data_IF_635843123289
#
_entry.id   IF_635843123289
#
_cell.length_a   1.000
_cell.length_b   1.000
_cell.length_c   1.000
_cell.angle_alpha   90.00
_cell.angle_beta   90.00
_cell.angle_gamma   90.00
#
_symmetry.space_group_name_H-M   'P 1'
#
loop_
_entity.id
_entity.type
_entity.pdbx_description
1 polymer ?
#
# COMPACT_ATOMS: atom_id res chain seq x y z
N UNK A 1 -32.23 5.09 -7.70
CA UNK A 1 -31.06 5.15 -8.00
C UNK A 1 -30.32 4.05 -7.32
N UNK A 2 -29.35 3.20 -7.79
CA UNK A 2 -28.43 2.57 -7.13
C UNK A 2 -27.04 3.00 -6.73
N UNK A 3 -26.93 3.57 -5.41
CA UNK A 3 -25.62 3.39 -5.07
C UNK A 3 -24.34 2.87 -5.84
N UNK A 4 -23.25 3.17 -6.10
CA UNK A 4 -22.39 2.67 -6.89
C UNK A 4 -21.83 1.79 -5.67
N UNK A 5 -21.56 0.39 -5.65
CA UNK A 5 -21.14 -0.39 -4.31
C UNK A 5 -19.74 -0.01 -4.46
N UNK A 6 -19.70 0.60 -2.84
CA UNK A 6 -18.00 1.58 -3.06
C UNK A 6 -16.76 0.40 -2.59
N UNK A 7 -17.19 -0.98 -3.05
CA UNK A 7 -15.77 -1.88 -3.07
C UNK A 7 -14.55 -1.24 -3.28
N UNK A 8 -13.95 -0.63 -2.14
CA UNK A 8 -12.14 -0.23 -2.72
C UNK A 8 -11.75 -1.02 -3.54
N UNK A 9 -11.54 -0.47 -5.02
CA UNK A 9 -10.87 -0.59 -6.31
C UNK A 9 -9.26 -0.79 -5.48
N UNK A 10 -8.78 -2.09 -6.16
CA UNK A 10 -7.32 -1.69 -5.98
C UNK A 10 -6.62 -0.80 -7.71
N UNK A 11 -6.61 0.13 -7.17
CA UNK A 11 -6.97 0.95 -8.35
C UNK A 11 -5.18 0.89 -9.65
N UNK A 12 -4.06 0.38 -8.67
CA UNK A 12 -3.15 -0.14 -8.97
C UNK A 12 -3.07 -1.05 -8.32
N UNK A 13 -2.53 -1.90 -9.21
CA UNK A 13 -2.20 -3.38 -8.33
C UNK A 13 -0.80 -3.91 -8.50
N UNK A 14 -0.02 -3.06 -9.54
CA UNK A 14 1.46 -2.94 -9.61
C UNK A 14 2.16 -2.48 -8.34
N UNK A 15 1.35 -1.24 -8.57
CA UNK A 15 2.28 -0.25 -6.56
C UNK A 15 1.63 -1.23 -5.56
N UNK A 16 0.03 -1.46 -5.69
CA UNK A 16 -0.24 -2.29 -4.32
C UNK A 16 0.42 -3.34 -3.89
N UNK A 17 0.85 -4.04 -4.78
CA UNK A 17 2.32 -5.43 -4.72
C UNK A 17 3.27 -4.60 -4.22
N UNK A 18 4.07 -4.35 -4.90
CA UNK A 18 5.22 -3.19 -4.67
C UNK A 18 5.50 -2.46 -3.30
N UNK A 19 4.12 -2.06 -3.03
CA UNK A 19 3.99 -1.40 -1.85
C UNK A 19 4.28 -2.82 -0.47
N UNK A 20 2.81 -3.71 -0.22
CA UNK A 20 3.23 -5.17 0.42
C UNK A 20 4.84 -5.46 0.34
N UNK A 21 5.34 -5.07 -0.62
CA UNK A 21 6.99 -6.10 -0.60
C UNK A 21 7.24 -4.80 0.54
N UNK A 22 7.46 -3.71 0.25
CA UNK A 22 8.06 -2.93 0.95
C UNK A 22 7.67 -3.18 2.49
N UNK A 23 6.59 -3.09 2.75
CA UNK A 23 6.35 -2.68 3.89
C UNK A 23 6.56 -4.29 4.91
N UNK A 24 6.66 -4.99 3.86
CA UNK A 24 7.37 -7.08 4.38
C UNK A 24 8.59 -6.41 5.30
N UNK A 25 9.15 -5.73 3.60
CA UNK A 25 10.82 -5.71 4.50
C UNK A 25 11.06 -4.69 5.88
N UNK A 26 10.00 -4.24 6.27
CA UNK A 26 10.01 -3.46 7.44
C UNK A 26 9.96 -1.94 7.70
N UNK A 27 10.20 -1.29 5.48
CA UNK A 27 9.61 -0.34 5.80
C UNK A 27 8.38 0.17 5.95
N UNK A 28 8.34 2.24 6.61
CA UNK A 28 7.28 2.55 7.44
C UNK A 28 6.85 3.34 6.02
N UNK A 29 5.58 3.12 6.25
CA UNK A 29 4.34 4.35 5.30
C UNK A 29 4.66 5.72 6.10
N UNK A 30 4.95 6.37 5.52
CA UNK A 30 4.63 7.98 6.19
C UNK A 30 3.59 9.01 4.99
N UNK A 31 2.82 9.75 5.72
CA UNK A 31 1.99 10.65 5.20
C UNK A 31 2.06 11.97 5.95
N UNK A 32 2.43 12.98 5.49
CA UNK A 32 2.39 14.28 5.69
C UNK A 32 1.03 14.39 5.65
N UNK A 33 0.24 15.08 6.95
CA UNK A 33 -0.74 15.15 7.07
C UNK A 33 -1.28 16.69 6.45
N UNK A 34 -0.27 17.37 6.57
CA UNK A 34 -0.72 19.11 6.45
C UNK A 34 -0.62 19.32 4.63
N UNK A 35 0.32 18.53 3.94
CA UNK A 35 0.98 18.63 2.34
C UNK A 35 -0.22 17.68 1.57
N UNK A 36 -0.83 18.50 0.11
CA UNK A 36 -1.23 17.88 -0.79
C UNK A 36 0.27 16.82 -1.38
N UNK A 37 0.95 16.33 -1.04
CA UNK A 37 2.16 15.89 -1.08
C UNK A 37 2.06 14.16 -0.27
N UNK A 38 1.23 13.49 -0.86
CA UNK A 38 1.57 11.77 -0.86
C UNK A 38 1.98 11.45 0.35
N UNK A 39 1.43 10.18 0.53
CA UNK A 39 2.05 9.04 0.98
C UNK A 39 3.03 8.63 0.84
N UNK A 40 4.40 8.09 1.66
CA UNK A 40 5.44 7.96 0.86
C UNK A 40 5.82 6.57 1.60
N UNK A 41 6.73 5.77 0.60
CA UNK A 41 7.01 4.36 1.54
C UNK A 41 8.57 4.34 0.58
N UNK A 42 9.20 3.91 1.66
CA UNK A 42 10.64 4.11 1.38
C UNK A 42 11.16 5.55 0.43
N UNK A 43 10.43 6.37 0.64
CA UNK A 43 11.04 7.49 -0.33
C UNK A 43 10.64 7.36 -1.46
N UNK A 44 9.56 7.11 -1.53
CA UNK A 44 8.76 6.79 -2.94
C UNK A 44 7.48 7.14 -2.78
N UNK A 45 6.59 8.14 -3.75
CA UNK A 45 5.56 8.42 -3.43
C UNK A 45 4.66 6.98 -3.94
N UNK A 46 3.43 7.03 -2.66
CA UNK A 46 2.37 5.99 -3.19
C UNK A 46 0.74 6.78 -3.32
N UNK A 47 0.81 6.48 -4.94
CA UNK A 47 -0.46 7.34 -5.35
C UNK A 47 -1.94 7.35 -5.04
N UNK A 48 -1.86 5.28 -5.14
CA UNK A 48 -3.32 4.99 -5.20
C UNK A 48 -3.56 4.12 -4.28
N UNK A 49 -2.63 3.44 -3.59
CA UNK A 49 -2.34 2.39 -2.53
C UNK A 49 -2.82 2.23 -1.54
N UNK A 50 -2.35 3.46 -1.08
CA UNK A 50 -2.57 4.23 0.32
C UNK A 50 -4.11 3.79 1.23
N UNK A 51 -4.96 4.20 0.39
CA UNK A 51 -6.33 4.47 1.04
C UNK A 51 -6.97 2.92 0.84
N UNK A 52 -6.24 1.96 -0.01
CA UNK A 52 -6.88 0.47 -0.04
C UNK A 52 -6.39 -0.03 1.26
N UNK A 53 -4.79 0.18 1.21
CA UNK A 53 -3.98 -0.47 2.47
C UNK A 53 -5.28 -0.56 3.81
N UNK A 54 -5.19 1.10 3.93
CA UNK A 54 -5.96 1.46 5.28
C UNK A 54 -7.20 0.60 5.45
N UNK A 55 -8.12 0.49 4.31
CA UNK A 55 -9.17 0.10 4.47
C UNK A 55 -9.25 -1.12 4.91
N UNK A 56 -8.46 -2.01 4.45
CA UNK A 56 -8.36 -3.81 4.49
C UNK A 56 -7.89 -3.54 5.81
N UNK A 57 -7.24 -2.62 6.62
CA UNK A 57 -6.62 -3.05 7.74
C UNK A 57 -5.44 -3.73 7.48
N UNK A 58 -4.49 -3.60 6.49
CA UNK A 58 -3.04 -4.12 6.02
C UNK A 58 -2.09 -3.43 6.49
N UNK A 59 -2.53 -2.25 6.66
CA UNK A 59 -1.55 -0.91 7.44
C UNK A 59 -2.68 -0.58 8.55
N UNK A 60 -1.77 -0.34 9.94
CA UNK A 60 -2.61 0.47 10.78
C UNK A 60 -1.45 1.59 11.17
N UNK A 61 -1.82 2.66 11.59
CA UNK A 61 -1.11 3.58 12.19
C UNK A 61 -0.53 3.28 13.48
N UNK A 62 1.17 3.61 13.86
CA UNK A 62 1.73 3.93 14.93
C UNK A 62 1.96 4.73 15.40
N UNK A 63 2.29 5.20 17.09
CA UNK A 63 2.76 6.52 17.33
C UNK A 63 4.75 6.11 17.40
N UNK A 64 5.48 7.04 16.25
CA UNK A 64 6.57 7.33 16.60
C UNK A 64 7.22 8.54 16.97
N UNK A 65 8.28 7.98 18.41
CA UNK A 65 8.34 8.95 19.84
C UNK A 65 9.79 9.63 18.72
N UNK A 66 10.52 8.92 17.54
CA UNK A 66 11.15 9.75 17.22
C UNK A 66 10.79 10.36 15.56
N UNK A 67 9.35 10.18 15.40
CA UNK A 67 8.68 10.94 14.36
C UNK A 67 8.80 12.69 14.19
N UNK A 68 8.32 13.03 13.02
CA UNK A 68 8.02 14.65 13.48
C UNK A 68 6.94 14.97 13.32
N UNK A 69 6.71 16.22 14.14
CA UNK A 69 5.25 16.27 14.03
C UNK A 69 4.40 16.66 12.81
N UNK A 70 3.13 16.88 12.80
CA UNK A 70 2.72 16.64 11.38
C UNK A 70 2.80 15.51 10.33
N UNK A 71 3.62 14.56 11.07
CA UNK A 71 3.47 13.23 9.83
C UNK A 71 2.68 12.21 11.08
N UNK A 72 1.90 11.50 9.99
CA UNK A 72 1.33 10.22 10.62
C UNK A 72 2.23 8.97 9.95
N UNK A 73 2.42 8.16 10.55
CA UNK A 73 3.24 6.72 10.69
C UNK A 73 2.41 5.88 10.05
N UNK A 74 2.19 4.99 9.05
CA UNK A 74 1.81 3.37 9.24
C UNK A 74 2.76 1.68 8.92
N UNK A 75 2.31 1.45 9.46
CA UNK A 75 3.26 -0.11 9.46
C UNK A 75 2.21 -1.20 9.54
N UNK A 76 2.98 -2.52 8.25
CA UNK A 76 2.08 -3.36 8.36
C UNK A 76 1.78 -3.94 9.58
N UNK A 77 0.54 -4.48 9.66
CA UNK A 77 -0.50 -5.39 10.33
C UNK A 77 -0.17 -6.80 10.45
N UNK A 78 -0.61 -7.53 11.36
CA UNK A 78 -0.21 -9.10 11.41
C UNK A 78 -1.04 -9.49 10.20
N UNK A 79 -2.22 -9.11 9.94
CA UNK A 79 -3.05 -9.70 8.53
C UNK A 79 -2.36 -9.09 7.43
N UNK A 80 -1.83 -8.42 7.13
CA UNK A 80 -1.72 -7.72 6.62
C UNK A 80 -0.28 -8.33 5.86
N UNK A 81 0.98 -9.06 7.07
CA UNK A 81 1.93 -9.55 6.88
C UNK A 81 1.33 -10.56 6.27
N UNK A 82 0.20 -11.70 6.98
CA UNK A 82 0.00 -12.94 5.88
C UNK A 82 -0.31 -12.43 4.86
N UNK A 83 -1.67 -11.61 4.16
CA UNK A 83 -1.86 -10.83 3.27
C UNK A 83 -0.69 -10.99 2.20
N UNK A 84 0.20 -10.15 2.55
CA UNK A 84 1.32 -9.55 1.71
C UNK A 84 2.29 -10.64 1.04
N UNK A 85 2.27 -11.74 1.99
CA UNK A 85 3.00 -12.94 1.60
C UNK A 85 2.44 -13.69 0.36
N UNK A 86 1.08 -13.80 0.74
CA UNK A 86 0.30 -14.98 -0.25
C UNK A 86 0.32 -13.90 -1.80
N UNK A 87 -0.10 -12.47 -1.46
CA UNK A 87 0.18 -11.37 -2.66
C UNK A 87 1.24 -11.70 -3.54
N UNK A 88 2.24 -11.51 -2.61
CA UNK A 88 3.50 -11.57 -3.86
C UNK A 88 3.89 -13.01 -3.77
N UNK A 89 3.62 -13.93 -3.53
CA UNK A 89 3.85 -15.50 -3.65
C UNK A 89 2.94 -15.68 -5.34
N UNK A 90 1.93 -15.03 -5.32
CA UNK A 90 0.86 -15.35 -7.04
C UNK A 90 1.46 -14.25 -7.43
N UNK A 91 1.99 -12.29 -7.52
CA UNK A 91 2.61 -12.25 -8.12
C UNK A 91 3.98 -12.74 -9.04
N UNK A 92 4.43 -12.99 -7.98
CA UNK A 92 6.08 -14.18 -8.24
C UNK A 92 5.88 -15.24 -9.07
N UNK A 93 5.09 -16.21 -9.20
CA UNK A 93 4.78 -17.14 -9.97
C UNK A 93 4.38 -16.21 -11.44
N UNK A 94 3.75 -15.51 -12.24
CA UNK A 94 3.00 -14.72 -13.07
C UNK A 94 4.24 -14.36 -13.80
N UNK A 95 4.34 -15.40 -14.99
CA UNK A 95 4.71 -14.86 -15.94
C UNK A 95 5.91 -13.52 -16.35
N UNK A 96 6.48 -12.75 -16.85
CA UNK A 96 6.64 -11.80 -17.06
C UNK A 96 5.64 -10.50 -18.21
N UNK A 97 5.32 -11.14 -18.73
CA UNK A 97 4.52 -10.68 -19.41
C UNK A 97 3.47 -10.20 -18.95
N UNK A 98 2.52 -10.95 -18.31
CA UNK A 98 1.68 -10.66 -17.24
C UNK A 98 1.86 -9.92 -16.18
N UNK A 99 2.91 -9.79 -15.72
CA UNK A 99 3.41 -8.54 -15.03
C UNK A 99 3.64 -7.19 -15.19
N UNK A 100 4.12 -7.27 -16.31
CA UNK A 100 4.20 -6.16 -17.27
C UNK A 100 2.66 -6.01 -17.79
N UNK A 101 2.02 -6.38 -18.42
CA UNK A 101 0.32 -6.11 -19.04
C UNK A 101 -0.42 -5.50 -17.21
N UNK A 102 -0.15 -5.90 -16.39
CA UNK A 102 -0.94 -5.54 -14.87
C UNK A 102 0.06 -4.16 -14.61
N UNK A 103 1.36 -3.83 -14.91
CA UNK A 103 1.79 -2.17 -14.78
C UNK A 103 1.33 -1.30 -15.78
N UNK A 104 0.58 -2.14 -17.14
CA UNK A 104 0.57 -0.73 -18.10
C UNK A 104 -1.23 -0.87 -17.64
N UNK A 105 -2.02 -0.97 -16.80
CA UNK A 105 -3.26 -1.62 -16.90
C UNK A 105 -3.58 -0.58 -15.50
N UNK A 106 -2.78 -0.89 -14.66
CA UNK A 106 -2.77 -0.59 -13.10
C UNK A 106 -3.58 -1.64 -12.69
#
# INVERSE_FOLDING_TARGET
>A
MRRPDTSPLIADRAEFVDALGQLLRGHVLVRVSDASWGCQLNGAPLRWSFHTLLHFGLIARYDNPSGFQGVDYYRITDSGRWFARQALAVWHSMPLWQRTLVRLTG
#
